data_IF_087756967251
#
_entry.id   IF_087756967251
#
_cell.length_a   1.000
_cell.length_b   1.000
_cell.length_c   1.000
_cell.angle_alpha   90.00
_cell.angle_beta   90.00
_cell.angle_gamma   90.00
#
_symmetry.space_group_name_H-M   'P 1'
#
loop_
_entity.id
_entity.type
_entity.pdbx_description
1 polymer ?
#
# COMPACT_ATOMS: atom_id res chain seq x y z
N UNK A 1 48.71 -3.18 -63.90
CA UNK A 1 48.30 -3.85 -62.19
C UNK A 1 48.68 -3.29 -61.17
N UNK A 2 47.70 -2.80 -60.51
CA UNK A 2 47.57 -1.89 -59.28
C UNK A 2 48.04 -2.36 -58.00
N UNK A 3 49.52 -2.18 -57.69
CA UNK A 3 49.72 -3.08 -56.54
C UNK A 3 49.27 -2.06 -55.12
N UNK A 4 48.39 -3.19 -54.08
CA UNK A 4 47.65 -2.21 -53.44
C UNK A 4 48.37 -2.61 -52.19
N UNK A 5 48.82 -1.40 -51.73
CA UNK A 5 49.92 -1.03 -50.27
C UNK A 5 49.44 -1.36 -49.08
N UNK A 6 49.72 -3.16 -49.20
CA UNK A 6 49.39 -3.68 -48.02
C UNK A 6 49.28 -2.75 -46.26
N UNK A 7 50.38 -1.48 -46.40
CA UNK A 7 49.71 -0.70 -45.20
C UNK A 7 48.75 -0.10 -45.31
N UNK A 8 48.13 0.50 -46.34
CA UNK A 8 46.93 1.29 -46.29
C UNK A 8 45.62 0.49 -46.30
N UNK A 9 45.92 -1.33 -46.53
CA UNK A 9 44.65 -1.95 -46.20
C UNK A 9 44.76 -1.94 -44.51
N UNK A 10 45.41 -2.19 -43.71
CA UNK A 10 45.47 -2.31 -42.53
C UNK A 10 44.86 -1.14 -41.96
N UNK A 11 45.94 -0.18 -42.64
CA UNK A 11 45.14 1.71 -41.58
C UNK A 11 43.34 1.33 -41.94
N UNK A 12 43.14 1.12 -43.03
CA UNK A 12 41.47 1.16 -43.12
C UNK A 12 40.87 0.11 -42.69
N UNK A 13 41.18 -1.64 -42.36
CA UNK A 13 40.60 -2.35 -41.40
C UNK A 13 40.42 -1.72 -40.34
N UNK A 14 41.51 -0.78 -39.67
CA UNK A 14 41.54 -0.39 -38.06
C UNK A 14 40.24 0.69 -37.88
N UNK A 15 40.28 1.53 -39.47
CA UNK A 15 39.29 2.29 -38.99
C UNK A 15 38.25 2.02 -39.25
N UNK A 16 37.59 1.05 -39.90
CA UNK A 16 36.45 -0.04 -39.89
C UNK A 16 36.36 -0.83 -38.96
N UNK A 17 37.09 -1.30 -38.03
CA UNK A 17 36.76 -2.24 -36.80
C UNK A 17 36.52 -0.86 -35.83
N UNK A 18 36.91 0.65 -35.80
CA UNK A 18 36.71 1.10 -34.62
C UNK A 18 35.51 1.89 -35.00
N UNK A 19 35.23 2.01 -36.12
CA UNK A 19 33.66 2.84 -36.97
C UNK A 19 32.68 1.54 -36.38
N UNK A 20 32.79 0.49 -36.14
CA UNK A 20 31.73 -0.53 -36.26
C UNK A 20 31.69 -0.87 -34.75
N UNK A 21 32.94 -0.43 -33.71
CA UNK A 21 33.02 -0.43 -32.25
C UNK A 21 32.02 0.36 -32.03
N UNK A 22 32.17 1.70 -32.26
CA UNK A 22 31.15 2.79 -31.66
C UNK A 22 29.72 2.48 -31.87
N UNK A 23 29.23 1.93 -33.15
CA UNK A 23 28.13 1.32 -33.41
C UNK A 23 27.17 0.64 -32.60
N UNK A 24 28.08 -0.16 -31.89
CA UNK A 24 27.20 -1.07 -31.11
C UNK A 24 27.24 -0.70 -29.67
N UNK A 25 27.73 0.58 -29.11
CA UNK A 25 27.38 1.17 -27.48
C UNK A 25 26.06 1.75 -27.82
N UNK A 26 25.35 1.99 -29.01
CA UNK A 26 24.33 2.71 -28.81
C UNK A 26 22.60 1.90 -28.76
N UNK A 27 22.93 0.48 -28.44
CA UNK A 27 21.91 -0.19 -28.33
C UNK A 27 21.31 -0.63 -26.50
N UNK A 28 21.87 0.40 -26.03
CA UNK A 28 21.41 0.57 -24.13
C UNK A 28 20.59 1.34 -24.28
N UNK A 29 19.28 0.98 -24.91
CA UNK A 29 17.88 1.66 -24.44
C UNK A 29 17.46 0.36 -23.63
N UNK A 30 17.80 0.87 -22.21
CA UNK A 30 16.51 0.00 -21.24
C UNK A 30 15.45 0.22 -21.50
N UNK A 31 14.31 -0.18 -21.99
CA UNK A 31 13.03 0.22 -21.94
C UNK A 31 12.95 0.71 -20.37
N UNK A 32 13.49 1.90 -19.62
CA UNK A 32 12.36 2.05 -18.75
C UNK A 32 11.07 2.15 -18.19
N UNK A 33 10.69 0.72 -17.25
CA UNK A 33 9.16 0.25 -17.27
C UNK A 33 8.49 1.52 -16.30
N UNK A 34 8.05 2.39 -17.12
CA UNK A 34 7.36 3.28 -15.91
C UNK A 34 6.67 2.88 -15.17
N UNK A 35 6.37 3.04 -14.11
CA UNK A 35 5.85 2.41 -12.91
C UNK A 35 4.82 4.17 -12.71
N UNK A 36 3.40 3.61 -13.23
CA UNK A 36 2.64 4.77 -12.67
C UNK A 36 2.37 4.62 -11.35
N UNK A 37 2.29 5.84 -10.50
CA UNK A 37 1.36 5.77 -9.25
C UNK A 37 0.42 6.12 -9.41
N UNK A 38 -0.79 5.32 -8.89
CA UNK A 38 -2.15 4.89 -9.21
C UNK A 38 -2.82 5.57 -7.91
N UNK A 39 -2.60 6.86 -8.23
CA UNK A 39 -3.04 7.53 -6.54
C UNK A 39 -4.64 7.99 -6.27
N UNK A 40 -5.37 6.86 -7.15
CA UNK A 40 -6.74 6.76 -6.71
C UNK A 40 -6.94 5.44 -6.08
N UNK A 41 -5.96 4.52 -5.88
CA UNK A 41 -6.08 3.48 -5.41
C UNK A 41 -7.06 3.47 -3.89
N UNK A 42 -8.12 2.78 -3.82
CA UNK A 42 -8.77 3.08 -2.57
C UNK A 42 -8.68 1.70 -1.83
N UNK A 43 -8.35 1.79 -0.47
CA UNK A 43 -8.99 0.79 0.18
C UNK A 43 -10.04 0.41 0.99
N UNK A 44 -10.91 -0.61 0.31
CA UNK A 44 -12.32 -1.29 0.93
C UNK A 44 -12.37 -1.76 2.44
N UNK A 45 -12.74 -0.90 3.65
CA UNK A 45 -12.87 -2.03 4.63
C UNK A 45 -14.59 -2.50 4.79
N UNK A 46 -14.21 -3.67 5.40
CA UNK A 46 -15.01 -4.40 5.85
C UNK A 46 -15.36 -4.93 7.50
N UNK A 47 -16.59 -4.90 7.71
CA UNK A 47 -16.48 -5.45 9.35
C UNK A 47 -17.33 -6.93 9.09
N UNK A 48 -16.93 -7.72 10.28
CA UNK A 48 -17.24 -8.49 10.21
C UNK A 48 -19.14 -9.09 10.82
N UNK A 49 -19.12 -7.87 11.62
CA UNK A 49 -20.84 -7.68 12.10
C UNK A 49 -20.93 -5.90 11.90
N UNK A 50 -22.19 -6.08 11.80
CA UNK A 50 -22.74 -4.44 11.87
C UNK A 50 -23.37 -4.10 13.14
N UNK A 51 -23.69 -5.32 13.85
CA UNK A 51 -23.81 -4.97 15.28
C UNK A 51 -23.39 -5.73 16.20
N UNK A 52 -22.86 -5.59 17.24
CA UNK A 52 -21.93 -6.28 18.36
C UNK A 52 -22.84 -5.81 19.85
N UNK A 53 -22.81 -6.38 20.95
CA UNK A 53 -23.26 -6.51 22.39
C UNK A 53 -21.98 -6.33 22.93
N UNK A 54 -21.33 -5.77 23.67
CA UNK A 54 -20.60 -5.32 25.01
C UNK A 54 -20.64 -6.18 26.02
N UNK A 55 -20.57 -7.10 26.28
CA UNK A 55 -20.67 -7.61 28.04
C UNK A 55 -19.48 -8.06 29.04
N UNK A 56 -19.24 -7.67 29.90
CA UNK A 56 -18.19 -8.39 30.84
C UNK A 56 -18.14 -9.35 30.84
N UNK A 57 -18.59 -10.10 30.82
CA UNK A 57 -18.48 -11.79 30.91
C UNK A 57 -17.87 -12.30 29.36
N UNK A 58 -17.87 -11.60 28.89
CA UNK A 58 -16.80 -11.83 27.44
C UNK A 58 -15.80 -10.81 27.36
N UNK A 59 -15.24 -10.37 27.90
CA UNK A 59 -14.32 -8.62 27.87
C UNK A 59 -13.19 -9.41 26.92
N UNK A 60 -12.67 -10.21 27.58
CA UNK A 60 -11.49 -11.21 26.31
C UNK A 60 -12.02 -12.05 24.90
N UNK A 61 -13.00 -11.97 24.83
CA UNK A 61 -13.43 -12.99 23.57
C UNK A 61 -13.01 -11.59 22.01
N UNK A 62 -13.02 -12.02 21.14
CA UNK A 62 -12.79 -11.03 20.19
C UNK A 62 -14.41 -11.31 19.86
N UNK A 63 -15.05 -9.53 19.32
CA UNK A 63 -16.07 -9.47 18.92
C UNK A 63 -16.78 -8.96 17.28
N UNK A 64 -14.88 -7.96 17.28
CA UNK A 64 -15.44 -7.43 15.65
C UNK A 64 -14.60 -7.65 14.88
N UNK A 65 -14.21 -8.13 13.97
CA UNK A 65 -13.16 -8.28 13.07
C UNK A 65 -13.32 -6.96 11.81
N UNK A 66 -12.02 -6.40 11.54
CA UNK A 66 -12.10 -4.78 10.72
C UNK A 66 -10.89 -6.25 9.34
N UNK A 67 -11.28 -6.10 8.29
CA UNK A 67 -10.47 -6.58 7.21
C UNK A 67 -10.66 -5.45 5.89
N UNK A 68 -9.37 -5.45 5.26
CA UNK A 68 -9.63 -4.40 4.12
C UNK A 68 -8.72 -5.09 2.82
N UNK A 69 -8.95 -4.62 1.71
CA UNK A 69 -8.48 -5.14 0.61
C UNK A 69 -7.21 -4.04 0.46
N UNK A 70 -6.14 -4.87 0.09
CA UNK A 70 -4.59 -4.49 -0.54
C UNK A 70 -4.74 -2.76 -1.76
N UNK A 71 -4.30 -1.66 -1.55
CA UNK A 71 -4.50 -1.02 -2.37
C UNK A 71 -3.64 -1.17 -3.56
N UNK A 72 -3.91 -0.77 -4.87
CA UNK A 72 -3.44 -1.53 -6.10
C UNK A 72 -2.60 0.33 -6.32
N UNK A 73 -1.40 0.07 -6.37
CA UNK A 73 -0.86 1.31 -6.33
C UNK A 73 -0.05 1.50 -7.53
N UNK A 74 0.10 0.04 -8.69
CA UNK A 74 0.41 -0.10 -10.17
C UNK A 74 2.23 -0.68 -9.48
N UNK A 75 2.37 -0.66 -8.52
CA UNK A 75 3.81 -1.40 -7.99
C UNK A 75 3.77 -1.95 -6.62
N UNK A 76 4.73 -2.97 -5.87
CA UNK A 76 5.11 -3.71 -5.08
C UNK A 76 5.59 -1.87 -3.96
N UNK A 77 4.43 -1.67 -3.24
CA UNK A 77 4.73 -0.94 -2.22
C UNK A 77 4.44 -1.27 -0.76
N UNK A 78 4.88 -1.25 0.31
CA UNK A 78 5.47 -1.91 1.71
C UNK A 78 3.76 -0.80 2.15
N UNK A 79 2.46 -0.86 2.52
CA UNK A 79 1.40 -0.20 3.05
C UNK A 79 1.45 -0.35 4.58
N UNK A 80 1.16 1.16 5.81
CA UNK A 80 1.12 0.37 6.50
C UNK A 80 -0.39 1.05 6.83
N UNK A 81 -1.32 0.43 7.77
CA UNK A 81 -2.73 0.38 8.06
C UNK A 81 -2.80 1.27 9.11
N UNK A 82 -3.99 1.94 8.96
CA UNK A 82 -4.60 2.23 9.93
C UNK A 82 -5.92 2.26 10.45
N UNK A 83 -7.02 1.72 11.32
CA UNK A 83 -8.38 2.19 11.30
C UNK A 83 -8.51 3.12 12.09
N UNK A 84 -9.58 3.88 11.83
CA UNK A 84 -10.12 5.17 12.63
C UNK A 84 -11.49 4.91 13.28
N UNK A 85 -11.74 4.92 14.24
CA UNK A 85 -13.05 5.17 14.85
C UNK A 85 -13.60 6.13 15.05
N UNK A 86 -14.84 6.29 15.28
CA UNK A 86 -15.52 7.50 15.03
C UNK A 86 -16.75 7.49 15.89
N UNK A 87 -17.53 8.45 16.03
CA UNK A 87 -19.13 8.61 16.23
C UNK A 87 -19.68 8.44 14.99
N UNK A 88 -21.18 8.01 15.16
CA UNK A 88 -21.63 8.24 13.74
C UNK A 88 -21.88 9.69 13.03
N UNK A 89 -21.71 9.99 12.10
CA UNK A 89 -21.52 11.42 11.50
C UNK A 89 -20.40 12.57 12.00
N UNK A 90 -19.37 11.99 12.56
CA UNK A 90 -18.10 12.55 12.80
C UNK A 90 -17.37 12.77 11.61
N UNK A 91 -16.44 13.47 11.73
CA UNK A 91 -15.51 14.00 10.55
C UNK A 91 -14.10 13.34 10.83
N UNK A 92 -13.80 12.46 11.46
CA UNK A 92 -12.79 11.37 11.65
C UNK A 92 -11.80 12.56 12.58
N UNK A 93 -11.63 13.96 12.94
CA UNK A 93 -10.91 14.55 13.39
C UNK A 93 -9.86 14.28 14.69
N UNK A 94 -11.20 13.40 15.57
CA UNK A 94 -11.05 13.30 16.77
C UNK A 94 -11.38 11.65 17.15
N UNK A 95 -10.94 10.83 16.19
CA UNK A 95 -11.28 9.64 15.48
C UNK A 95 -10.58 8.98 16.83
N UNK A 96 -10.86 7.62 17.16
CA UNK A 96 -9.82 6.27 17.57
C UNK A 96 -8.47 6.19 16.87
N UNK A 97 -7.28 6.24 16.92
CA UNK A 97 -6.42 5.86 15.82
C UNK A 97 -5.80 4.44 16.10
N UNK A 98 -5.96 3.34 15.57
CA UNK A 98 -5.92 2.35 15.69
C UNK A 98 -4.56 1.57 14.76
N UNK A 99 -3.37 1.66 14.91
CA UNK A 99 -2.58 1.16 13.96
C UNK A 99 -2.40 -0.57 13.45
N UNK A 100 -2.67 -0.68 12.59
CA UNK A 100 -2.85 -1.92 11.79
C UNK A 100 -1.52 -2.57 11.40
N UNK A 101 -0.38 -1.75 11.21
CA UNK A 101 0.56 -2.46 10.79
C UNK A 101 0.60 -2.99 9.28
N UNK A 102 1.23 -3.50 8.57
CA UNK A 102 0.98 -4.32 7.30
C UNK A 102 -0.27 -5.37 7.23
N UNK A 103 -0.31 -5.30 8.44
CA UNK A 103 -1.84 -6.46 8.29
C UNK A 103 -2.72 -6.41 7.46
N UNK A 104 -3.97 -6.78 6.72
CA UNK A 104 -4.77 -6.84 6.21
C UNK A 104 -5.88 -7.34 6.72
N UNK A 105 -6.06 -7.40 7.68
CA UNK A 105 -6.99 -7.52 9.01
C UNK A 105 -6.48 -7.14 10.49
N UNK A 106 -8.08 -6.94 11.79
CA UNK A 106 -7.71 -7.00 12.67
C UNK A 106 -8.80 -7.29 13.27
N UNK A 107 -8.80 -7.45 14.70
CA UNK A 107 -10.08 -8.30 15.26
C UNK A 107 -9.64 -7.06 16.66
N UNK A 108 -10.67 -6.90 16.98
CA UNK A 108 -11.17 -6.36 18.38
C UNK A 108 -11.65 -7.16 19.55
N UNK A 109 -10.87 -7.19 20.83
CA UNK A 109 -11.83 -7.84 21.79
C UNK A 109 -12.99 -6.87 22.11
N UNK A 110 -13.80 -7.15 23.33
CA UNK A 110 -14.94 -6.33 24.09
C UNK A 110 -13.87 -5.42 24.58
N UNK A 111 -13.87 -5.67 25.17
CA UNK A 111 -12.54 -4.94 26.36
C UNK A 111 -12.15 -3.43 25.50
N UNK A 112 -11.02 -4.10 24.94
CA UNK A 112 -10.80 -3.10 23.74
C UNK A 112 -11.50 -2.14 22.68
N UNK A 113 -12.36 -2.50 22.41
CA UNK A 113 -13.56 -1.96 21.58
C UNK A 113 -14.41 -1.44 22.73
N UNK A 114 -14.91 -1.67 23.64
CA UNK A 114 -15.36 -0.96 24.95
C UNK A 114 -14.82 0.37 25.40
N UNK A 115 -13.27 -0.10 25.36
CA UNK A 115 -12.94 1.17 25.96
C UNK A 115 -12.41 1.95 24.98
N UNK A 116 -12.34 2.20 23.81
CA UNK A 116 -12.11 2.94 22.77
C UNK A 116 -13.80 3.55 22.36
N UNK A 117 -15.09 3.50 22.92
CA UNK A 117 -15.84 4.10 22.63
C UNK A 117 -16.38 4.40 24.12
N UNK A 118 -15.84 4.27 25.04
CA UNK A 118 -16.18 5.27 26.37
C UNK A 118 -14.56 6.29 26.57
N UNK A 119 -13.65 6.53 24.98
CA UNK A 119 -12.49 7.35 24.77
C UNK A 119 -13.38 8.19 23.87
N UNK A 120 -14.47 7.61 23.09
CA UNK A 120 -14.86 8.70 22.41
C UNK A 120 -16.55 9.19 23.14
N UNK A 121 -16.19 9.30 24.45
CA UNK A 121 -17.16 9.63 24.88
C UNK A 121 -19.03 9.03 24.97
N UNK A 122 -18.80 7.47 24.17
CA UNK A 122 -20.32 7.09 24.36
C UNK A 122 -20.50 6.78 26.24
N UNK A 123 -21.92 6.61 25.83
CA UNK A 123 -22.30 6.45 27.44
C UNK A 123 -22.41 4.84 27.91
N UNK A 124 -21.83 4.29 28.68
CA UNK A 124 -21.99 2.91 28.87
C UNK A 124 -23.76 2.16 29.39
N UNK A 125 -23.84 1.57 28.71
CA UNK A 125 -25.39 0.23 28.90
C UNK A 125 -26.26 1.31 27.95
N UNK A 126 -26.00 2.27 26.76
CA UNK A 126 -26.55 2.73 25.59
C UNK A 126 -26.27 2.07 24.39
N UNK A 127 -27.13 1.98 23.82
CA UNK A 127 -26.80 1.59 21.80
C UNK A 127 -26.43 2.80 21.44
N UNK A 128 -25.13 3.09 21.15
CA UNK A 128 -24.52 3.99 19.76
C UNK A 128 -23.98 3.27 18.72
N UNK A 129 -24.11 4.82 18.21
CA UNK A 129 -23.44 4.10 16.81
C UNK A 129 -22.22 4.66 16.23
N UNK A 130 -21.58 3.64 15.43
CA UNK A 130 -19.87 4.31 15.19
C UNK A 130 -19.71 3.99 13.99
N UNK A 131 -18.97 4.87 13.75
CA UNK A 131 -18.06 4.47 12.14
C UNK A 131 -17.03 4.31 11.96
N UNK A 132 -16.11 3.38 11.24
CA UNK A 132 -14.64 2.91 10.63
C UNK A 132 -14.85 3.53 9.63
N UNK A 133 -13.59 3.74 9.65
CA UNK A 133 -12.43 4.01 8.57
C UNK A 133 -11.44 3.52 7.98
N UNK A 134 -10.62 2.83 7.13
CA UNK A 134 -9.61 2.29 6.71
C UNK A 134 -8.90 3.19 6.25
N UNK A 135 -7.57 3.86 6.84
CA UNK A 135 -6.42 4.88 6.18
C UNK A 135 -4.88 3.94 5.77
N UNK A 136 -4.75 4.30 4.64
CA UNK A 136 -3.35 3.79 4.25
C UNK A 136 -2.08 4.73 4.15
#
# INVERSE_FOLDING_TARGET
MKVINIFNMKKIIYKSIFLLSILIFNFSCDDIERVYLNADAETILNLSADNVTLTEDTALNEILTASWTEPEFGFDAAALYTVLIDYQGGDFSDAQIVPAGSNLDMSFTVEELNGRMLSLGLTPNEVSTVSFKGFN
#
